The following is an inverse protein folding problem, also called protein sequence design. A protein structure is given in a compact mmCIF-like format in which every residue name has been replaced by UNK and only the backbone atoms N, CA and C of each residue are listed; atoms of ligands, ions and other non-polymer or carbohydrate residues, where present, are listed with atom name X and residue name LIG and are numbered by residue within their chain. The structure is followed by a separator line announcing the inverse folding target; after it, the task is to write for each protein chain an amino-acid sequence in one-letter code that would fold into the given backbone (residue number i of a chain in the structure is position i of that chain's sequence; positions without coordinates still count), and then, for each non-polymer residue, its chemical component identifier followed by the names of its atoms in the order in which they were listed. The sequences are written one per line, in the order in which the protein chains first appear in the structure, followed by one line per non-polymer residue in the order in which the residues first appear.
data_IF_280547108302
#
_entry.id   IF_280547108302
#
_cell.length_a   1.000
_cell.length_b   1.000
_cell.length_c   1.000
_cell.angle_alpha   90.00
_cell.angle_beta   90.00
_cell.angle_gamma   90.00
#
_symmetry.space_group_name_H-M   'P 1'
#
loop_
_entity.id
_entity.type
_entity.pdbx_description
1 polymer ?
#
# COMPACT_ATOMS: atom_id res chain seq x y z
N UNK A 1 -6.63 10.65 11.81
CA UNK A 1 -6.87 11.42 11.00
C UNK A 1 -6.35 10.53 9.94
N UNK A 2 -8.42 9.95 9.18
CA UNK A 2 -8.36 9.05 8.56
C UNK A 2 -8.78 9.93 7.23
N UNK A 3 -8.60 10.81 6.38
CA UNK A 3 -9.07 11.16 4.79
C UNK A 3 -8.55 10.26 4.30
N UNK A 4 -9.52 9.60 3.41
CA UNK A 4 -10.34 8.76 2.85
C UNK A 4 -9.74 8.93 1.14
N UNK A 5 -8.56 8.73 1.01
CA UNK A 5 -8.27 9.54 -0.16
C UNK A 5 -8.54 8.04 -1.30
N UNK A 6 -10.13 8.42 -1.73
CA UNK A 6 -10.74 7.14 -2.95
C UNK A 6 -9.78 6.99 -4.06
N UNK A 7 -9.13 5.69 -4.24
CA UNK A 7 -7.88 5.48 -5.09
C UNK A 7 -8.56 4.95 -6.27
N UNK A 8 -8.56 5.82 -7.84
CA UNK A 8 -9.30 4.67 -8.85
C UNK A 8 -8.04 3.79 -9.42
N UNK A 9 -8.20 2.38 -9.01
CA UNK A 9 -7.41 1.57 -9.69
C UNK A 9 -7.17 1.65 -10.80
N UNK A 10 -7.82 1.38 -11.66
CA UNK A 10 -8.52 1.10 -12.86
C UNK A 10 -7.77 2.34 -13.80
N UNK A 11 -8.24 3.46 -12.94
CA UNK A 11 -7.66 4.65 -13.75
C UNK A 11 -6.07 4.74 -13.73
N UNK A 12 -5.27 4.28 -12.26
CA UNK A 12 -4.09 3.71 -12.25
C UNK A 12 -3.51 3.24 -13.24
N UNK A 13 -4.10 1.82 -13.23
CA UNK A 13 -3.49 1.03 -14.10
C UNK A 13 -3.65 1.35 -15.98
N UNK A 14 -4.37 1.93 -16.04
CA UNK A 14 -4.48 2.71 -17.40
C UNK A 14 -3.72 3.63 -17.68
N UNK A 15 -2.96 4.49 -16.29
CA UNK A 15 -1.77 5.69 -16.84
C UNK A 15 -0.77 4.75 -16.78
N UNK A 16 -0.86 3.17 -15.93
CA UNK A 16 0.67 2.50 -16.03
C UNK A 16 0.96 2.14 -17.26
N UNK A 17 -0.21 1.19 -17.58
CA UNK A 17 -0.41 0.65 -19.10
C UNK A 17 0.01 1.72 -20.13
N UNK A 18 -0.50 3.02 -19.99
CA UNK A 18 0.58 4.03 -21.22
C UNK A 18 1.77 4.49 -21.12
N UNK A 19 2.07 4.54 -19.28
CA UNK A 19 3.84 4.39 -19.45
C UNK A 19 4.71 3.45 -20.29
N UNK A 20 3.84 2.52 -19.93
CA UNK A 20 4.58 1.52 -20.10
C UNK A 20 4.67 1.08 -21.84
N UNK A 21 3.65 1.31 -22.28
CA UNK A 21 3.50 1.02 -23.69
C UNK A 21 4.08 2.70 -24.59
N UNK A 22 4.14 3.35 -24.31
CA UNK A 22 4.41 5.15 -24.86
C UNK A 22 5.96 5.09 -24.29
N UNK A 23 6.12 5.34 -23.20
CA UNK A 23 7.39 5.15 -22.55
C UNK A 23 8.91 4.34 -23.32
N UNK A 24 8.27 3.18 -23.13
CA UNK A 24 9.58 2.18 -23.08
C UNK A 24 9.34 1.62 -24.70
N UNK A 25 8.24 1.98 -25.82
CA UNK A 25 8.29 2.10 -27.17
C UNK A 25 8.99 3.18 -27.84
N UNK A 26 8.92 4.27 -26.40
CA UNK A 26 9.98 5.82 -27.17
C UNK A 26 11.34 5.13 -26.97
N UNK A 27 11.50 5.40 -25.63
CA UNK A 27 12.83 5.22 -25.48
C UNK A 27 13.39 3.64 -26.15
N UNK A 28 13.65 2.92 -26.68
CA UNK A 28 13.61 1.86 -27.51
C UNK A 28 13.86 1.92 -28.62
N UNK A 29 13.18 3.17 -29.47
CA UNK A 29 13.18 3.22 -30.55
C UNK A 29 14.13 4.42 -30.35
N UNK A 30 14.40 5.41 -29.39
CA UNK A 30 15.51 6.32 -29.21
C UNK A 30 16.91 5.68 -29.21
N UNK A 31 17.02 4.24 -28.45
CA UNK A 31 18.10 3.67 -28.69
C UNK A 31 19.13 3.07 -29.92
N UNK A 32 17.64 2.80 -30.55
CA UNK A 32 17.75 1.91 -31.72
C UNK A 32 18.61 2.70 -32.66
N UNK A 33 17.82 4.10 -32.79
CA UNK A 33 17.98 5.53 -33.79
C UNK A 33 19.68 6.04 -33.31
N UNK A 34 19.92 5.87 -32.13
CA UNK A 34 21.46 6.36 -31.66
C UNK A 34 22.10 5.53 -32.18
N UNK A 35 22.04 4.73 -31.46
CA UNK A 35 23.36 3.31 -31.51
C UNK A 35 23.35 2.97 -33.34
N UNK A 36 22.23 3.03 -34.78
CA UNK A 36 22.43 3.35 -35.86
C UNK A 36 23.03 4.45 -36.54
N UNK A 37 22.77 5.64 -35.66
CA UNK A 37 23.89 6.65 -36.07
C UNK A 37 25.23 6.42 -36.21
N UNK A 38 25.63 6.40 -34.81
CA UNK A 38 26.97 6.12 -34.32
C UNK A 38 27.34 5.35 -35.64
N UNK A 39 27.02 4.01 -36.13
CA UNK A 39 27.39 3.08 -36.33
C UNK A 39 27.51 3.62 -38.28
N UNK A 40 26.62 4.64 -38.51
CA UNK A 40 26.76 5.05 -39.82
C UNK A 40 27.67 6.61 -39.98
N UNK A 41 28.61 6.85 -38.91
CA UNK A 41 29.20 7.64 -38.83
C UNK A 41 30.63 7.37 -39.41
N UNK A 42 31.10 7.18 -40.63
CA UNK A 42 32.32 6.11 -40.76
C UNK A 42 33.55 7.30 -41.86
N UNK A 43 34.39 7.13 -42.26
CA UNK A 43 35.30 7.71 -42.79
C UNK A 43 35.12 7.69 -44.14
N UNK A 44 34.13 7.06 -45.04
CA UNK A 44 33.80 7.06 -46.49
C UNK A 44 32.79 8.24 -46.35
N UNK A 45 32.06 8.63 -45.42
CA UNK A 45 30.92 9.69 -45.25
C UNK A 45 31.68 11.03 -45.04
N UNK A 46 32.52 11.22 -43.92
CA UNK A 46 33.34 12.34 -43.72
C UNK A 46 34.73 12.34 -44.37
N UNK A 47 34.94 12.06 -44.73
CA UNK A 47 36.90 11.93 -45.43
C UNK A 47 37.73 11.41 -44.18
N UNK A 48 39.29 11.70 -44.71
CA UNK A 48 39.97 11.25 -43.96
C UNK A 48 40.70 12.92 -43.52
N UNK A 49 39.99 14.00 -43.67
CA UNK A 49 40.91 15.31 -43.40
C UNK A 49 40.92 15.57 -41.77
N UNK A 50 41.91 15.84 -41.16
CA UNK A 50 42.29 15.99 -39.95
C UNK A 50 41.06 16.61 -38.93
N UNK A 51 40.38 17.63 -39.67
CA UNK A 51 39.11 18.17 -39.59
C UNK A 51 37.95 17.55 -39.04
N UNK A 52 38.07 16.30 -40.07
CA UNK A 52 36.49 15.44 -40.27
C UNK A 52 36.77 14.37 -39.46
N UNK A 53 38.13 13.71 -39.17
CA UNK A 53 38.35 12.82 -38.32
C UNK A 53 37.95 13.43 -37.05
N UNK A 54 38.50 14.67 -35.98
CA UNK A 54 38.12 14.80 -34.98
C UNK A 54 36.31 15.30 -34.75
N UNK A 55 35.82 15.69 -35.74
CA UNK A 55 34.79 15.87 -35.52
C UNK A 55 33.67 14.60 -35.52
N UNK A 56 33.83 13.73 -36.39
CA UNK A 56 33.44 12.36 -36.29
C UNK A 56 33.83 11.73 -35.01
N UNK A 57 34.57 11.98 -34.86
CA UNK A 57 34.81 11.18 -33.09
C UNK A 57 34.26 11.66 -32.40
N UNK A 58 34.03 12.98 -32.17
CA UNK A 58 33.72 13.87 -31.19
C UNK A 58 31.98 13.63 -31.32
N UNK A 59 31.54 13.31 -32.24
CA UNK A 59 30.05 13.09 -32.49
C UNK A 59 29.64 11.90 -32.22
N UNK A 60 30.78 10.64 -32.24
CA UNK A 60 30.20 8.92 -32.35
C UNK A 60 30.49 8.96 -30.87
N UNK A 61 31.69 9.75 -29.82
CA UNK A 61 31.29 9.99 -28.51
C UNK A 61 29.99 10.31 -27.59
N UNK A 62 30.01 11.47 -28.26
CA UNK A 62 28.47 11.92 -28.13
C UNK A 62 27.37 11.17 -28.20
N UNK A 63 27.49 9.92 -29.18
CA UNK A 63 25.97 9.38 -29.47
C UNK A 63 26.49 7.79 -28.81
N UNK A 64 27.16 7.51 -28.36
CA UNK A 64 27.73 6.37 -27.42
C UNK A 64 27.09 6.65 -25.88
N UNK A 65 27.56 8.14 -25.55
CA UNK A 65 27.17 8.80 -24.09
C UNK A 65 26.07 8.75 -23.86
N UNK A 66 24.88 9.28 -25.32
CA UNK A 66 23.52 9.67 -24.65
C UNK A 66 23.03 7.87 -25.06
N UNK A 67 23.53 6.92 -25.92
CA UNK A 67 22.96 5.31 -26.03
C UNK A 67 22.98 5.18 -24.51
N UNK A 68 24.20 5.64 -23.41
CA UNK A 68 24.22 4.55 -22.02
C UNK A 68 23.04 5.32 -21.50
N UNK A 69 22.74 6.80 -21.63
CA UNK A 69 21.57 7.43 -20.83
C UNK A 69 20.14 6.90 -21.29
N UNK A 70 19.98 6.49 -22.50
CA UNK A 70 18.69 6.10 -22.64
C UNK A 70 18.85 4.47 -22.36
N UNK A 71 20.08 3.87 -21.76
CA UNK A 71 19.77 2.61 -21.21
C UNK A 71 19.62 3.09 -20.02
N UNK A 72 20.15 3.50 -18.91
CA UNK A 72 19.62 4.07 -17.60
C UNK A 72 18.09 4.76 -18.32
N UNK A 73 17.89 5.23 -18.70
CA UNK A 73 16.20 5.52 -18.70
C UNK A 73 15.51 4.48 -18.92
N UNK A 74 15.68 3.81 -19.79
CA UNK A 74 14.96 2.24 -20.07
C UNK A 74 14.32 1.43 -18.56
N UNK A 75 16.20 1.47 -18.05
CA UNK A 75 15.99 0.63 -16.77
C UNK A 75 15.12 0.97 -15.26
N UNK A 76 15.42 2.91 -15.61
CA UNK A 76 14.76 3.20 -14.58
C UNK A 76 13.18 3.34 -14.58
N UNK A 77 12.90 3.76 -15.94
CA UNK A 77 11.21 3.19 -16.19
C UNK A 77 10.72 2.30 -16.05
N UNK A 78 11.45 1.29 -16.68
CA UNK A 78 10.76 -0.76 -16.55
C UNK A 78 10.90 -0.87 -14.90
N UNK A 79 11.91 -0.43 -13.95
CA UNK A 79 11.70 -0.23 -12.41
C UNK A 79 10.57 0.47 -11.71
N UNK A 80 10.26 1.74 -12.28
CA UNK A 80 9.67 2.25 -11.81
C UNK A 80 8.05 2.18 -12.01
N UNK A 81 8.01 1.35 -13.36
CA UNK A 81 7.13 0.78 -13.44
C UNK A 81 6.74 -0.45 -13.27
N UNK A 82 7.09 -0.99 -12.47
CA UNK A 82 7.04 -2.41 -11.95
C UNK A 82 6.86 -2.34 -10.48
N UNK A 83 7.68 -0.86 -9.67
CA UNK A 83 6.91 -0.76 -8.40
C UNK A 83 5.61 -0.05 -8.37
N UNK A 84 5.11 0.51 -9.34
CA UNK A 84 3.96 1.08 -9.28
C UNK A 84 2.88 -0.33 -9.69
N UNK A 85 3.37 -0.88 -10.27
CA UNK A 85 2.30 -2.22 -10.30
C UNK A 85 1.93 -2.94 -9.58
N UNK A 86 3.39 -3.43 -8.70
CA UNK A 86 3.71 -4.27 -6.92
C UNK A 86 2.91 -3.19 -6.01
N UNK A 87 2.41 -1.80 -6.12
CA UNK A 87 2.07 -0.56 -5.11
C UNK A 87 0.37 -0.82 -5.28
N UNK A 88 0.04 -1.14 -6.66
CA UNK A 88 -1.44 -1.31 -6.75
C UNK A 88 -1.99 -3.07 -6.66
N UNK A 89 -1.33 -3.66 -6.38
CA UNK A 89 -1.50 -5.10 -6.56
C UNK A 89 -1.40 -5.37 -4.89
N UNK A 90 -0.77 -4.63 -4.22
CA UNK A 90 -0.59 -5.00 -2.95
C UNK A 90 -1.85 -4.17 -2.34
N UNK A 91 -2.12 -2.70 -2.94
CA UNK A 91 -3.33 -1.92 -2.34
C UNK A 91 -4.97 -3.30 -2.55
N UNK A 92 -4.92 -3.83 -3.76
CA UNK A 92 -6.00 -4.62 -3.92
C UNK A 92 -6.18 -5.14 -3.03
N UNK A 93 -4.68 -6.56 -2.29
CA UNK A 93 -5.04 -7.20 -1.71
C UNK A 93 -5.51 -6.36 -0.52
N UNK A 94 -4.57 -5.50 -0.33
CA UNK A 94 -5.04 -5.05 1.69
C UNK A 94 -6.57 -4.69 1.12
N UNK A 95 -7.10 -4.51 0.75
CA UNK A 95 -8.65 -4.20 0.27
C UNK A 95 -9.48 -5.36 0.46
N UNK A 96 -9.12 -6.27 -0.18
CA UNK A 96 -10.16 -7.39 -0.49
C UNK A 96 -9.87 -8.15 1.46
N UNK A 97 -8.80 -8.13 1.60
CA UNK A 97 -8.63 -8.40 2.92
C UNK A 97 -9.40 -7.69 4.18
N UNK A 98 -9.07 -6.45 3.83
CA UNK A 98 -10.18 -5.75 4.73
C UNK A 98 -11.77 -6.11 4.93
N UNK A 99 -12.09 -6.11 3.47
CA UNK A 99 -13.59 -6.42 3.30
C UNK A 99 -13.97 -7.79 3.61
N UNK A 100 -12.70 -8.90 3.78
CA UNK A 100 -12.97 -9.94 4.41
C UNK A 100 -13.04 -10.06 5.65
N UNK A 101 -12.07 -9.56 6.07
CA UNK A 101 -12.24 -9.42 7.42
C UNK A 101 -13.93 -8.49 8.43
N UNK A 102 -14.38 -7.35 7.69
CA UNK A 102 -15.45 -7.14 7.75
C UNK A 102 -16.68 -7.93 7.62
N UNK A 103 -16.72 -8.77 7.06
CA UNK A 103 -17.82 -9.85 6.02
C UNK A 103 -17.59 -10.99 7.37
N UNK A 104 -16.54 -11.64 7.80
CA UNK A 104 -16.27 -12.00 8.86
C UNK A 104 -16.83 -11.42 10.68
N UNK A 105 -16.67 -10.37 10.89
CA UNK A 105 -17.13 -9.97 12.03
C UNK A 105 -18.47 -9.38 12.16
N UNK A 106 -19.15 -9.15 10.93
CA UNK A 106 -20.92 -9.34 10.62
C UNK A 106 -21.76 -10.62 10.85
N UNK A 107 -20.86 -11.55 10.40
CA UNK A 107 -21.22 -13.16 10.42
C UNK A 107 -20.74 -13.42 11.99
N UNK A 108 -19.68 -13.21 12.62
CA UNK A 108 -19.93 -13.82 13.78
C UNK A 108 -20.75 -13.02 14.54
N UNK A 109 -21.18 -11.31 14.66
CA UNK A 109 -21.78 -10.71 15.23
C UNK A 109 -23.25 -10.77 15.31
N UNK A 110 -24.14 -11.54 13.95
CA UNK A 110 -25.06 -12.09 13.64
C UNK A 110 -25.47 -13.64 14.53
N UNK A 111 -23.85 -13.79 14.18
CA UNK A 111 -24.44 -15.40 15.41
C UNK A 111 -24.25 -15.25 16.73
N UNK A 112 -23.62 -14.62 17.10
CA UNK A 112 -23.69 -13.73 18.53
C UNK A 112 -25.23 -13.22 19.01
N UNK A 113 -25.65 -12.65 18.04
CA UNK A 113 -27.13 -11.84 17.91
C UNK A 113 -28.43 -13.12 18.12
N UNK A 114 -28.23 -14.07 17.41
CA UNK A 114 -29.17 -15.30 17.51
C UNK A 114 -29.15 -16.30 18.60
N UNK A 115 -27.94 -16.38 18.92
CA UNK A 115 -27.49 -17.53 20.30
C UNK A 115 -28.54 -17.23 21.39
N UNK A 116 -28.93 -15.65 21.71
CA UNK A 116 -29.72 -15.39 23.23
C UNK A 116 -31.79 -15.99 22.74
N UNK A 117 -31.78 -15.94 21.61
CA UNK A 117 -32.89 -16.50 20.72
C UNK A 117 -33.05 -17.68 21.32
N UNK A 118 -31.83 -18.80 20.59
CA UNK A 118 -32.07 -19.68 20.39
C UNK A 118 -32.13 -20.24 22.09
N UNK A 119 -31.48 -20.05 22.76
CA UNK A 119 -31.40 -20.44 24.65
C UNK A 119 -32.77 -20.16 25.15
N UNK A 120 -33.84 -18.84 24.58
CA UNK A 120 -34.99 -18.52 24.97
C UNK A 120 -35.45 -19.45 24.81
N UNK A 121 -36.18 -19.71 22.89
CA UNK A 121 -36.42 -20.85 22.08
C UNK A 121 -36.45 -22.49 23.10
N UNK A 122 -35.35 -22.83 23.12
CA UNK A 122 -35.13 -23.64 24.19
C UNK A 122 -35.44 -23.83 25.48
N UNK A 123 -35.25 -22.84 26.24
CA UNK A 123 -35.86 -22.47 27.30
C UNK A 123 -37.37 -22.74 27.66
N UNK A 124 -38.41 -22.02 26.72
CA UNK A 124 -39.55 -22.22 26.31
C UNK A 124 -39.79 -23.63 26.06
N UNK A 125 -39.10 -24.15 25.66
CA UNK A 125 -39.48 -25.68 24.88
C UNK A 125 -39.44 -26.52 25.87
N UNK A 126 -37.80 -26.52 27.15
CA UNK A 126 -37.68 -27.13 27.81
C UNK A 126 -38.96 -27.51 29.19
N UNK A 127 -39.92 -26.02 29.15
CA UNK A 127 -40.93 -26.16 30.15
C UNK A 127 -40.24 -26.21 31.49
N UNK A 128 -39.29 -25.27 31.77
CA UNK A 128 -38.62 -25.04 32.93
C UNK A 128 -39.42 -23.67 33.51
N UNK A 129 -40.58 -23.43 34.14
CA UNK A 129 -41.28 -22.78 34.58
C UNK A 129 -39.80 -22.29 36.03
N UNK A 130 -39.94 -20.73 35.91
CA UNK A 130 -39.27 -20.05 36.94
C UNK A 130 -39.80 -19.73 37.64
N UNK A 131 -39.33 -20.28 38.76
CA UNK A 131 -39.76 -21.08 40.53
C UNK A 131 -39.59 -19.19 40.73
N UNK A 132 -40.69 -18.50 40.70
CA UNK A 132 -41.15 -16.92 41.57
C UNK A 132 -41.15 -17.37 42.91
N UNK A 133 -39.95 -17.43 43.71
CA UNK A 133 -40.17 -17.57 44.95
C UNK A 133 -39.80 -15.85 45.69
N UNK A 134 -40.94 -15.11 45.08
CA UNK A 134 -41.12 -14.20 46.60
C UNK A 134 -40.72 -14.31 47.69
N UNK A 135 -39.96 -14.00 48.19
CA UNK A 135 -39.41 -13.03 49.99
C UNK A 135 -38.82 -12.11 50.07
N UNK A 136 -40.02 -11.36 49.93
CA UNK A 136 -39.22 -9.84 50.43
C UNK A 136 -38.69 -9.85 51.93
N UNK A 137 -37.87 -8.96 51.87
CA UNK A 137 -37.81 -8.36 53.41
C UNK A 137 -36.72 -7.22 53.38
N UNK A 138 -38.18 -5.93 53.37
CA UNK A 138 -37.44 -4.38 53.74
C UNK A 138 -36.05 -4.62 54.92
N UNK A 139 -34.77 -3.70 54.45
CA UNK A 139 -33.66 -3.36 55.39
C UNK A 139 -33.15 -2.30 54.75
N UNK A 140 -33.39 -1.00 55.35
CA UNK A 140 -32.73 0.27 55.33
C UNK A 140 -31.53 -0.08 56.88
N UNK A 141 -30.41 0.18 55.86
CA UNK A 141 -29.79 1.38 56.98
C UNK A 141 -28.78 1.84 55.65
N UNK A 142 -28.62 3.29 55.55
CA UNK A 142 -27.95 4.38 55.59
C UNK A 142 -26.45 4.09 56.10
N UNK A 143 -25.36 4.07 55.78
CA UNK A 143 -24.13 4.70 56.26
C UNK A 143 -23.34 5.55 55.51
N UNK A 144 -23.04 6.38 56.08
CA UNK A 144 -22.45 7.44 55.07
C UNK A 144 -21.32 7.89 55.44
N UNK A 145 -19.99 8.54 55.30
CA UNK A 145 -18.78 8.48 55.42
C UNK A 145 -17.09 7.91 55.80
N UNK A 146 -16.47 7.81 54.90
CA UNK A 146 -15.31 9.20 55.34
C UNK A 146 -14.66 8.72 53.99
N UNK A 147 -13.96 9.65 53.73
CA UNK A 147 -12.40 10.32 52.43
C UNK A 147 -11.26 9.20 53.19
N UNK A 148 -10.19 8.92 52.27
CA UNK A 148 -9.11 8.88 52.23
C UNK A 148 -8.61 9.35 51.28
N UNK A 149 -8.01 10.40 50.93
CA UNK A 149 -7.34 10.52 50.01
C UNK A 149 -6.19 10.28 50.65
N UNK A 150 -5.31 9.94 49.76
CA UNK A 150 -3.82 9.68 49.85
C UNK A 150 -3.45 8.75 48.42
N UNK A 151 -2.11 9.18 47.73
CA UNK A 151 -1.32 9.94 47.78
C UNK A 151 -0.29 8.94 47.05
N UNK A 152 0.21 8.26 46.04
CA UNK A 152 1.63 8.20 44.94
C UNK A 152 1.63 8.44 43.93
N UNK A 153 2.09 9.72 44.13
CA UNK A 153 3.00 9.87 42.89
C UNK A 153 4.42 9.37 43.16
N UNK A 154 5.30 8.56 42.24
CA UNK A 154 6.09 8.28 42.00
C UNK A 154 6.52 7.43 40.78
N UNK A 155 6.64 8.61 39.71
CA UNK A 155 7.88 8.83 39.12
C UNK A 155 8.70 7.93 38.04
N UNK A 156 8.69 8.70 36.67
CA UNK A 156 10.31 8.35 35.93
C UNK A 156 10.92 7.22 35.50
N UNK A 157 10.79 6.56 34.44
CA UNK A 157 12.00 6.79 33.54
C UNK A 157 11.92 6.49 32.37
N UNK A 158 11.82 7.71 31.49
CA UNK A 158 12.11 7.76 30.10
C UNK A 158 13.73 7.01 29.83
N UNK A 159 14.24 6.02 28.86
CA UNK A 159 15.28 6.13 28.51
C UNK A 159 15.06 5.61 26.84
N UNK A 160 14.99 6.62 26.05
CA UNK A 160 15.93 6.29 24.47
C UNK A 160 17.39 6.55 25.03
N UNK A 161 17.61 5.66 24.02
CA UNK A 161 19.00 5.78 23.44
C UNK A 161 19.20 4.70 22.72
N UNK A 162 20.03 5.02 20.98
CA UNK A 162 20.39 3.39 20.38
C UNK A 162 21.74 3.69 20.26
N UNK A 163 22.23 1.93 19.81
CA UNK A 163 23.43 2.52 19.29
C UNK A 163 23.50 1.80 17.70
#
# INVERSE_FOLDING_TARGET
MSGGWEVDVDAARTELNKLRHDGLTHVTAAKTSTGSIARGETSAKWGVESGAVMFRERLVENLNELEVLIDLLHSDLTAFSGGVDDAINAFIRSDTDSEAELKVKEAESARNAERPQEQERLREQSGEEADTSEQGSEGATERTNSESEDGNERRNSESEDPE
#
